data_IF_223993700083
#
_entry.id   IF_223993700083
#
_cell.length_a   1.000
_cell.length_b   1.000
_cell.length_c   1.000
_cell.angle_alpha   90.00
_cell.angle_beta   90.00
_cell.angle_gamma   90.00
#
_symmetry.space_group_name_H-M   'P 1'
#
loop_
_entity.id
_entity.type
_entity.pdbx_description
1 polymer ?
#
# COMPACT_ATOMS: atom_id res chain seq x y z
N UNK A 1 -16.02 -10.17 -4.86
CA UNK A 1 -14.16 -10.87 -4.82
C UNK A 1 -14.52 -12.77 -5.42
N UNK A 2 -14.15 -12.84 -6.63
CA UNK A 2 -14.13 -13.96 -6.93
C UNK A 2 -12.88 -15.47 -6.62
N UNK A 3 -11.63 -15.04 -5.97
CA UNK A 3 -10.58 -15.28 -5.42
C UNK A 3 -10.76 -16.16 -3.98
N UNK A 4 -11.47 -15.15 -3.19
CA UNK A 4 -11.57 -15.73 -1.99
C UNK A 4 -13.13 -16.76 -2.17
N UNK A 5 -13.77 -16.86 -3.00
CA UNK A 5 -14.72 -17.67 -2.81
C UNK A 5 -13.99 -18.55 -3.77
N UNK A 6 -13.02 -18.94 -4.78
CA UNK A 6 -12.46 -20.43 -5.37
C UNK A 6 -11.25 -21.08 -4.47
N UNK A 7 -11.31 -20.13 -3.58
CA UNK A 7 -10.01 -20.76 -1.98
C UNK A 7 -10.77 -21.35 -0.84
N UNK A 8 -11.47 -20.41 -0.74
CA UNK A 8 -12.46 -21.31 0.57
C UNK A 8 -13.34 -22.82 -0.35
N UNK A 9 -13.98 -22.36 -1.50
CA UNK A 9 -14.81 -23.85 -2.03
C UNK A 9 -13.67 -24.80 -2.22
N UNK A 10 -12.18 -24.76 -2.90
CA UNK A 10 -10.92 -25.58 -2.53
C UNK A 10 -10.77 -26.30 -1.22
N UNK A 11 -10.55 -25.22 -0.21
CA UNK A 11 -10.29 -25.26 1.14
C UNK A 11 -11.88 -26.26 1.56
N UNK A 12 -13.13 -26.03 1.01
CA UNK A 12 -14.20 -26.97 1.66
C UNK A 12 -13.88 -28.60 0.93
N UNK A 13 -13.42 -28.27 -0.30
CA UNK A 13 -13.36 -29.65 -1.45
C UNK A 13 -12.17 -30.61 -0.76
N UNK A 14 -11.33 -29.43 -0.30
CA UNK A 14 -10.07 -30.68 0.25
C UNK A 14 -10.85 -31.13 2.12
N UNK A 15 -11.41 -30.52 2.40
CA UNK A 15 -11.89 -31.13 3.96
C UNK A 15 -12.43 -31.77 3.68
N UNK A 16 -13.64 -31.62 2.50
CA UNK A 16 -14.87 -33.54 2.61
C UNK A 16 -13.78 -34.34 2.04
N UNK A 17 -12.57 -33.94 1.18
CA UNK A 17 -11.61 -35.29 0.49
C UNK A 17 -11.23 -36.10 1.84
N UNK A 18 -10.54 -35.08 2.85
CA UNK A 18 -10.19 -35.71 4.11
C UNK A 18 -10.96 -36.11 4.88
N UNK A 19 -11.87 -35.94 5.06
CA UNK A 19 -12.94 -36.90 5.36
C UNK A 19 -13.36 -38.42 5.16
N UNK A 20 -13.97 -37.83 3.49
CA UNK A 20 -13.88 -38.81 2.85
C UNK A 20 -12.47 -40.29 2.86
N UNK A 21 -11.37 -40.19 3.02
CA UNK A 21 -10.36 -40.59 3.14
C UNK A 21 -10.45 -41.30 4.73
N UNK A 22 -10.37 -40.69 5.30
CA UNK A 22 -10.22 -41.33 6.99
C UNK A 22 -11.49 -42.35 6.85
N UNK A 23 -12.85 -41.80 6.38
CA UNK A 23 -13.75 -42.95 6.29
C UNK A 23 -13.53 -44.26 5.56
N UNK A 24 -12.70 -44.20 4.49
CA UNK A 24 -12.05 -45.11 3.38
C UNK A 24 -11.96 -46.70 4.28
N UNK A 25 -12.38 -47.63 3.76
CA UNK A 25 -11.73 -48.82 4.45
C UNK A 25 -9.89 -48.93 3.95
N UNK A 26 -9.74 -49.90 5.01
CA UNK A 26 -8.17 -50.19 4.56
C UNK A 26 -8.13 -51.11 3.30
N UNK A 27 -8.70 -51.59 2.96
CA UNK A 27 -8.64 -52.30 1.18
C UNK A 27 -9.20 -51.23 0.25
N UNK A 28 -10.05 -50.18 0.50
CA UNK A 28 -10.13 -49.29 -0.30
C UNK A 28 -8.78 -47.66 -0.35
N UNK A 29 -8.16 -47.89 0.78
CA UNK A 29 -7.21 -47.08 0.86
C UNK A 29 -5.67 -47.52 0.10
N UNK A 30 -5.39 -49.05 0.41
CA UNK A 30 -4.69 -49.88 -0.36
C UNK A 30 -4.74 -49.80 -1.69
N UNK A 31 -6.51 -50.16 -2.95
CA UNK A 31 -6.59 -49.75 -3.68
C UNK A 31 -6.33 -48.03 -4.51
N UNK A 32 -6.50 -47.32 -3.77
CA UNK A 32 -6.23 -45.89 -3.87
C UNK A 32 -5.11 -46.05 -4.37
N UNK A 33 -3.85 -46.06 -3.52
CA UNK A 33 -2.69 -45.95 -3.04
C UNK A 33 -1.71 -46.80 -4.09
N UNK A 34 -2.36 -48.20 -4.67
CA UNK A 34 -1.67 -49.28 -5.50
C UNK A 34 -2.40 -48.85 -7.23
N UNK A 35 -3.16 -47.77 -7.01
CA UNK A 35 -3.93 -46.45 -8.00
C UNK A 35 -2.66 -45.72 -8.36
N UNK A 36 -1.91 -45.49 -7.89
CA UNK A 36 -0.85 -43.97 -7.64
C UNK A 36 -1.22 -42.57 -7.11
N UNK A 37 -2.21 -42.91 -6.26
CA UNK A 37 -2.56 -41.60 -6.04
C UNK A 37 -2.36 -41.65 -3.85
N UNK A 38 -1.44 -41.48 -4.05
CA UNK A 38 -0.64 -40.56 -2.67
C UNK A 38 -1.82 -39.19 -2.16
N UNK A 39 -1.87 -39.11 -1.29
CA UNK A 39 -2.34 -38.28 -0.69
C UNK A 39 -1.25 -37.10 -0.36
N UNK A 40 0.10 -37.26 -0.49
CA UNK A 40 0.55 -36.27 -1.09
C UNK A 40 0.86 -35.58 -2.22
N UNK A 41 0.08 -35.98 -3.40
CA UNK A 41 0.30 -35.62 -4.91
C UNK A 41 -0.26 -34.44 -4.83
N UNK A 42 -1.32 -34.20 -4.01
CA UNK A 42 -2.07 -32.66 -4.50
C UNK A 42 -1.51 -31.69 -3.51
N UNK A 43 -0.99 -32.28 -2.40
CA UNK A 43 -0.34 -31.04 -1.64
C UNK A 43 0.77 -30.81 -2.22
N UNK A 44 1.99 -31.83 -2.75
CA UNK A 44 3.22 -31.78 -3.33
C UNK A 44 2.76 -30.78 -4.94
N UNK A 45 2.03 -30.93 -5.04
CA UNK A 45 1.85 -30.24 -6.34
C UNK A 45 1.38 -28.55 -5.93
N UNK A 46 0.62 -28.10 -5.17
CA UNK A 46 0.46 -27.22 -4.55
C UNK A 46 1.63 -26.37 -4.40
N UNK A 47 2.60 -27.08 -3.03
CA UNK A 47 3.85 -26.20 -2.94
C UNK A 47 5.13 -26.31 -4.37
N UNK A 48 5.13 -27.37 -5.15
CA UNK A 48 5.69 -27.02 -5.97
C UNK A 48 5.43 -25.83 -7.06
N UNK A 49 3.82 -25.74 -7.11
CA UNK A 49 3.65 -24.27 -7.53
C UNK A 49 4.03 -23.21 -7.32
N UNK A 50 4.08 -22.77 -5.40
CA UNK A 50 4.48 -21.68 -4.71
C UNK A 50 6.16 -22.17 -5.05
N UNK A 51 6.78 -23.08 -5.35
CA UNK A 51 8.09 -23.13 -5.07
C UNK A 51 8.80 -22.30 -6.62
N UNK A 52 7.89 -22.49 -7.14
CA UNK A 52 7.99 -21.23 -8.73
C UNK A 52 7.86 -19.89 -8.74
N UNK A 53 6.60 -19.69 -7.86
CA UNK A 53 6.54 -18.48 -7.59
C UNK A 53 7.81 -17.39 -6.63
N UNK A 54 7.93 -16.10 -7.12
CA UNK A 54 9.08 -15.50 -6.97
C UNK A 54 8.96 -14.97 -5.49
N UNK A 55 10.19 -15.29 -4.53
CA UNK A 55 10.14 -14.92 -3.35
C UNK A 55 9.83 -13.08 -2.62
N UNK A 56 9.14 -12.96 -2.03
CA UNK A 56 8.73 -11.38 -1.69
C UNK A 56 10.00 -11.07 -0.29
N UNK A 57 10.72 -10.84 -0.80
CA UNK A 57 12.38 -9.96 -0.36
C UNK A 57 12.11 -9.16 0.52
N UNK A 58 11.05 -7.94 0.69
CA UNK A 58 11.56 -6.66 0.88
C UNK A 58 9.82 -6.05 0.79
N UNK A 59 9.69 -5.09 1.66
CA UNK A 59 8.65 -4.15 1.80
C UNK A 59 8.97 -2.65 1.39
N UNK A 60 10.64 -2.51 1.06
CA UNK A 60 10.93 -1.04 0.50
C UNK A 60 10.66 -0.75 -0.11
N UNK A 61 10.08 -1.24 -1.25
CA UNK A 61 9.42 -1.09 -3.13
C UNK A 61 7.96 -0.50 -2.22
N UNK A 62 7.23 -1.06 -1.72
CA UNK A 62 6.24 -0.88 -1.24
C UNK A 62 5.80 -0.07 -0.83
N UNK A 63 6.79 0.46 0.66
CA UNK A 63 6.85 1.74 1.17
C UNK A 63 7.20 3.09 0.13
N UNK A 64 8.19 2.86 -0.12
CA UNK A 64 8.80 3.88 -1.13
C UNK A 64 7.82 4.56 -2.09
N UNK A 65 6.76 3.79 -2.82
CA UNK A 65 5.64 3.74 -3.44
C UNK A 65 4.55 4.83 -2.76
N UNK A 66 4.65 4.29 -1.66
CA UNK A 66 3.13 5.26 -1.46
C UNK A 66 3.66 6.59 -0.46
N UNK A 67 5.12 6.27 0.14
CA UNK A 67 5.75 7.74 0.46
C UNK A 67 6.28 8.49 -0.69
N UNK A 68 6.61 8.03 -1.93
CA UNK A 68 6.75 8.93 -3.21
C UNK A 68 5.42 9.72 -3.21
N UNK A 69 4.20 8.75 -3.23
CA UNK A 69 3.17 9.51 -3.44
C UNK A 69 2.45 10.34 -2.49
N UNK A 70 2.47 10.28 -1.48
CA UNK A 70 2.36 10.66 -0.08
C UNK A 70 3.30 11.89 -0.14
N UNK A 71 4.27 12.35 -0.45
CA UNK A 71 5.34 13.60 -0.27
C UNK A 71 4.78 14.17 -1.45
N UNK A 72 4.56 13.87 -2.69
CA UNK A 72 4.09 14.67 -3.70
C UNK A 72 2.44 15.38 -3.46
N UNK A 73 1.83 14.98 -2.85
CA UNK A 73 0.65 15.12 -2.35
C UNK A 73 0.48 16.31 -1.17
N UNK A 74 1.59 15.90 -0.71
CA UNK A 74 1.54 17.27 0.56
C UNK A 74 2.13 18.49 0.58
N UNK A 75 3.15 18.26 -0.47
CA UNK A 75 3.62 19.14 -1.25
C UNK A 75 3.45 20.18 -1.88
N UNK A 76 2.73 19.50 -3.18
CA UNK A 76 2.36 20.14 -4.26
C UNK A 76 0.58 19.68 -4.54
N UNK A 77 -0.04 19.33 -3.92
CA UNK A 77 -1.13 18.98 -3.31
C UNK A 77 -2.29 20.43 -3.43
N UNK A 78 -1.87 21.45 -3.32
CA UNK A 78 -2.62 22.68 -3.03
C UNK A 78 -2.63 23.04 -4.74
N UNK A 79 -1.58 22.69 -5.61
CA UNK A 79 -1.64 23.30 -6.96
C UNK A 79 -2.41 22.85 -8.28
N UNK A 80 -3.23 21.08 -7.39
CA UNK A 80 -4.07 20.79 -7.98
C UNK A 80 -4.94 20.07 -7.28
N UNK A 81 -6.15 21.16 -6.75
CA UNK A 81 -7.39 20.78 -5.53
C UNK A 81 -7.40 19.17 -6.12
N UNK A 82 -7.94 18.46 -7.42
CA UNK A 82 -8.42 17.35 -7.65
C UNK A 82 -7.28 15.82 -7.22
N UNK A 83 -5.72 16.60 -6.93
CA UNK A 83 -5.13 15.17 -6.94
C UNK A 83 -5.37 14.36 -5.40
N UNK A 84 -5.91 14.97 -4.71
CA UNK A 84 -6.28 14.43 -3.24
C UNK A 84 -7.55 13.01 -3.73
N UNK A 85 -8.47 13.73 -4.49
CA UNK A 85 -9.44 12.03 -4.78
C UNK A 85 -8.51 11.56 -6.11
N UNK A 86 -7.68 11.80 -6.79
CA UNK A 86 -7.00 10.86 -7.16
C UNK A 86 -6.32 9.85 -6.63
N UNK A 87 -5.63 10.32 -6.11
CA UNK A 87 -4.58 9.76 -4.70
C UNK A 87 -5.45 8.98 -3.93
N UNK A 88 -6.95 8.98 -2.97
CA UNK A 88 -7.62 8.92 -2.43
C UNK A 88 -8.07 7.39 -3.31
N UNK A 89 -8.34 7.33 -4.79
CA UNK A 89 -8.68 6.10 -5.51
C UNK A 89 -7.67 5.43 -6.15
N UNK A 90 -6.31 6.10 -6.40
CA UNK A 90 -5.47 5.28 -6.15
C UNK A 90 -4.88 3.91 -5.05
N UNK A 91 -5.11 4.47 -3.83
CA UNK A 91 -5.10 4.08 -2.63
C UNK A 91 -6.13 3.26 -2.10
N UNK A 92 -6.96 3.29 -3.23
CA UNK A 92 -8.10 1.85 -3.09
C UNK A 92 -7.98 0.89 -4.24
N UNK A 93 -7.13 1.29 -5.28
CA UNK A 93 -7.08 0.38 -6.24
C UNK A 93 -5.28 -0.27 -5.87
N UNK A 94 -4.81 0.09 -4.55
CA UNK A 94 -3.89 -0.31 -4.48
C UNK A 94 -3.65 -1.10 -3.39
N UNK A 95 -4.85 -1.11 -2.40
CA UNK A 95 -4.79 -1.53 -1.55
C UNK A 95 -5.42 -3.00 -2.24
N UNK A 96 -5.88 -3.34 -2.91
CA UNK A 96 -6.38 -4.54 -3.94
C UNK A 96 -5.22 -5.28 -4.67
N UNK A 97 -4.28 -4.59 -5.39
CA UNK A 97 -3.39 -4.81 -6.51
C UNK A 97 -2.20 -5.00 -4.98
N UNK A 98 -2.07 -4.75 -3.88
CA UNK A 98 -1.72 -5.46 -2.73
C UNK A 98 -1.68 -6.93 -2.19
N UNK A 99 -2.70 -6.73 -1.78
CA UNK A 99 -3.51 -7.87 -1.71
C UNK A 99 -3.34 -9.33 -2.73
N UNK A 100 -3.28 -8.98 -4.03
CA UNK A 100 -3.13 -9.47 -5.01
C UNK A 100 -2.04 -10.34 -5.24
N UNK A 101 -0.95 -9.47 -4.96
CA UNK A 101 0.75 -9.31 -5.22
C UNK A 101 0.57 -10.47 -3.79
N UNK A 102 0.66 -10.33 -3.01
CA UNK A 102 1.03 -11.06 -1.48
C UNK A 102 0.20 -12.44 -1.86
N UNK A 103 -0.79 -12.80 -2.21
CA UNK A 103 -1.95 -14.36 -2.41
C UNK A 103 -1.80 -14.77 -3.58
N UNK A 104 -1.16 -13.98 -4.99
CA UNK A 104 -1.21 -14.95 -6.18
C UNK A 104 0.29 -14.63 -7.03
N UNK A 105 0.99 -14.23 -6.41
CA UNK A 105 2.55 -13.50 -7.23
C UNK A 105 3.24 -13.61 -6.58
N UNK A 106 3.55 -13.95 -5.19
CA UNK A 106 4.43 -14.00 -4.15
C UNK A 106 4.48 -15.42 -3.86
N UNK A 107 5.83 -15.96 -3.48
CA UNK A 107 5.67 -17.13 -2.18
C UNK A 107 5.08 -16.72 -0.80
N UNK A 108 4.89 -17.07 0.14
CA UNK A 108 4.43 -16.84 1.42
C UNK A 108 5.69 -16.40 2.18
N UNK A 109 5.40 -15.16 2.54
CA UNK A 109 6.98 -14.43 3.41
C UNK A 109 6.87 -15.25 4.66
N UNK A 110 7.98 -15.30 5.34
CA UNK A 110 8.04 -15.24 6.46
C UNK A 110 7.59 -14.59 7.45
N UNK A 111 6.87 -14.81 8.66
CA UNK A 111 6.39 -13.61 9.58
C UNK A 111 7.83 -13.26 10.08
N UNK A 112 7.67 -12.21 10.00
CA UNK A 112 8.67 -10.86 10.31
C UNK A 112 8.42 -10.26 11.63
N UNK A 113 8.82 -9.73 12.86
CA UNK A 113 8.17 -9.21 13.99
C UNK A 113 8.79 -7.37 13.81
N UNK A 114 7.52 -6.84 13.77
CA UNK A 114 7.55 -5.63 13.19
C UNK A 114 7.13 -4.79 14.63
N UNK A 115 7.67 -3.96 15.11
CA UNK A 115 6.92 -3.13 16.56
C UNK A 115 6.20 -1.52 15.51
N UNK A 116 7.06 -1.00 14.76
CA UNK A 116 6.32 0.31 13.87
C UNK A 116 7.00 0.28 12.15
N UNK A 117 6.61 0.89 11.91
CA UNK A 117 7.38 1.06 10.16
C UNK A 117 8.92 1.20 9.85
N UNK A 118 8.99 1.59 11.03
CA UNK A 118 10.38 1.71 11.51
C UNK A 118 11.11 3.02 10.33
N UNK A 119 12.20 3.00 9.70
CA UNK A 119 13.06 4.15 9.01
C UNK A 119 11.91 4.56 8.12
N UNK A 120 10.95 4.13 7.70
CA UNK A 120 9.84 5.31 7.14
C UNK A 120 9.15 6.17 7.72
N UNK A 121 9.25 6.23 8.73
CA UNK A 121 8.54 7.21 10.14
C UNK A 121 9.43 8.45 9.96
N UNK A 122 10.98 8.23 10.49
CA UNK A 122 11.60 9.52 9.90
C UNK A 122 11.81 10.37 8.70
N UNK A 123 11.66 9.68 7.69
CA UNK A 123 11.17 10.20 6.39
C UNK A 123 10.26 11.04 6.19
N UNK A 124 8.92 10.68 7.01
CA UNK A 124 7.37 10.68 6.06
C UNK A 124 7.79 11.91 7.50
N UNK A 125 8.23 12.29 8.30
CA UNK A 125 8.25 13.71 9.04
C UNK A 125 9.27 14.37 8.39
N UNK A 126 10.07 14.06 7.61
CA UNK A 126 11.20 15.22 6.73
C UNK A 126 10.29 15.63 5.82
N UNK A 127 9.38 14.80 5.00
CA UNK A 127 8.87 15.36 4.16
C UNK A 127 7.44 15.93 4.53
N UNK A 128 7.49 15.60 5.67
CA UNK A 128 6.02 16.43 6.17
C UNK A 128 6.51 17.92 6.78
N UNK A 129 7.68 17.70 7.01
CA UNK A 129 8.01 19.79 7.19
C UNK A 129 8.69 20.38 6.12
N UNK A 130 9.41 19.44 5.43
CA UNK A 130 9.52 20.16 3.89
C UNK A 130 8.28 20.30 3.23
N UNK A 131 7.29 20.19 3.08
CA UNK A 131 5.58 20.38 2.61
C UNK A 131 5.28 21.52 2.90
N UNK A 132 5.66 22.06 4.39
CA UNK A 132 5.42 23.13 5.16
C UNK A 132 5.72 24.32 4.32
N UNK A 133 7.28 24.26 4.12
CA UNK A 133 8.20 24.88 3.44
C UNK A 133 7.49 25.28 1.89
N UNK A 134 7.24 24.36 1.07
CA UNK A 134 6.71 23.92 0.02
C UNK A 134 5.63 24.78 -0.28
N UNK A 135 4.83 24.76 0.60
CA UNK A 135 3.07 24.83 -0.04
C UNK A 135 3.09 26.12 0.29
N UNK A 136 4.08 26.72 1.35
CA UNK A 136 4.03 28.13 2.21
C UNK A 136 4.23 28.84 0.25
N UNK A 137 5.98 28.50 -0.03
CA UNK A 137 5.94 28.86 -1.67
C UNK A 137 5.42 29.08 -2.57
N UNK A 138 4.60 27.87 -2.68
CA UNK A 138 3.77 27.56 -3.61
C UNK A 138 2.42 28.92 -3.55
N UNK A 139 1.81 28.65 -2.48
CA UNK A 139 0.97 29.75 -1.74
C UNK A 139 1.60 31.64 -2.25
N UNK A 140 2.31 31.77 -1.87
CA UNK A 140 3.23 33.01 -2.18
C UNK A 140 3.67 33.35 -3.48
N UNK A 141 3.99 32.47 -4.37
CA UNK A 141 4.24 32.75 -5.81
C UNK A 141 3.43 32.52 -6.69
N UNK A 142 2.24 31.57 -6.56
CA UNK A 142 1.49 31.80 -6.90
C UNK A 142 -0.24 32.84 -7.25
N UNK A 143 0.16 33.19 -6.10
CA UNK A 143 -1.46 33.46 -5.83
C UNK A 143 -1.85 34.87 -5.55
N UNK A 144 -2.20 36.09 -6.73
CA UNK A 144 -2.60 37.07 -6.88
C UNK A 144 -3.80 37.12 -6.19
N UNK A 145 -4.81 36.05 -5.94
CA UNK A 145 -6.36 35.47 -4.75
C UNK A 145 -5.94 35.86 -3.86
N UNK A 146 -4.74 35.83 -3.05
CA UNK A 146 -4.52 35.72 -1.63
C UNK A 146 -4.33 37.59 -1.22
N UNK A 147 -4.08 38.35 -2.09
CA UNK A 147 -3.56 39.80 -2.13
C UNK A 147 -5.27 40.15 -1.96
N UNK A 148 -6.21 39.31 -3.10
CA UNK A 148 -7.31 39.97 -3.03
C UNK A 148 -8.42 39.29 -1.53
N UNK A 149 -8.17 37.86 -0.59
CA UNK A 149 -8.76 37.31 0.31
C UNK A 149 -8.34 37.78 1.63
N UNK A 150 -7.05 38.30 1.31
CA UNK A 150 -6.49 39.31 2.78
C UNK A 150 -5.83 40.73 2.61
N UNK A 151 -6.60 41.90 1.80
CA UNK A 151 -5.98 42.65 1.21
C UNK A 151 -5.18 44.06 2.20
N UNK A 152 -5.75 43.78 3.74
CA UNK A 152 -4.88 44.54 4.53
C UNK A 152 -3.59 44.35 4.89
N UNK A 153 -3.47 43.14 5.06
CA UNK A 153 -2.80 42.35 5.68
C UNK A 153 -1.37 41.72 4.87
N UNK A 154 -1.91 41.45 3.44
CA UNK A 154 -1.02 40.68 2.49
C UNK A 154 -0.92 41.36 0.91
N UNK A 155 -1.94 42.65 1.12
CA UNK A 155 -1.27 43.46 -0.21
C UNK A 155 -0.66 44.28 -0.04
N UNK A 156 -0.29 45.01 1.06
CA UNK A 156 0.90 46.14 1.62
C UNK A 156 2.46 45.39 1.74
N UNK A 157 2.41 44.26 2.17
CA UNK A 157 3.44 43.48 2.75
C UNK A 157 3.88 43.08 1.63
N UNK A 158 2.78 42.05 0.95
CA UNK A 158 3.47 41.17 -0.13
C UNK A 158 4.36 41.19 -1.31
N UNK A 159 3.49 43.01 -1.92
CA UNK A 159 3.63 43.22 -3.05
C UNK A 159 5.12 43.94 -2.34
N UNK A 160 5.75 44.19 -1.37
CA UNK A 160 6.86 45.06 -1.16
C UNK A 160 8.16 44.41 -0.27
N UNK A 161 7.74 43.53 0.51
CA UNK A 161 8.44 42.58 0.74
C UNK A 161 8.11 40.57 0.91
N UNK A 162 8.09 40.35 -0.29
CA UNK A 162 7.49 38.75 -0.41
C UNK A 162 8.34 37.94 0.42
N UNK A 163 9.45 38.27 0.78
CA UNK A 163 10.22 37.12 1.85
C UNK A 163 9.39 37.67 2.83
N UNK A 164 9.16 38.30 3.75
CA UNK A 164 8.85 38.67 5.13
C UNK A 164 7.32 38.20 5.46
N UNK A 165 6.41 38.12 4.15
CA UNK A 165 5.16 37.40 4.12
C UNK A 165 5.73 35.94 4.10
N UNK A 166 6.71 35.45 3.61
CA UNK A 166 6.81 33.62 3.48
C UNK A 166 7.12 33.92 5.11
N UNK A 167 8.49 33.85 5.60
CA UNK A 167 8.34 34.11 6.74
C UNK A 167 7.53 33.93 7.86
N UNK A 168 6.56 34.83 7.70
CA UNK A 168 5.58 35.02 8.51
C UNK A 168 4.35 33.84 8.28
N UNK A 169 4.08 33.41 7.25
CA UNK A 169 3.58 32.14 7.12
C UNK A 169 4.03 31.18 7.31
N UNK A 170 5.14 30.42 7.38
CA UNK A 170 6.01 29.72 7.86
C UNK A 170 6.17 29.66 8.94
N UNK A 171 6.35 30.55 10.14
CA UNK A 171 6.24 30.66 11.37
C UNK A 171 4.56 30.57 12.02
N UNK A 172 3.96 31.03 11.35
CA UNK A 172 2.36 30.54 11.76
C UNK A 172 2.29 28.95 11.85
N UNK A 173 3.02 28.46 10.92
CA UNK A 173 2.45 27.37 10.07
C UNK A 173 3.82 25.86 11.24
N UNK A 174 4.35 26.67 11.95
CA UNK A 174 5.52 25.82 12.42
C UNK A 174 4.93 26.15 14.68
#
# INVERSE_FOLDING_TARGET
MPFIKLRVTQWLKRREHRELVEEMDTTQRIQLFAAGATIDDADTQDLVEELRMPPYRSTVEDYGEVVIQHGFLVMFGIAFPLAALINFLNNMAECRTDTYKMLAVHQRPDADDAADIGGWLPVLKVLSTASIVTTAALVTITTPALQLALPDFIGNVGERYPAVSFLIFEHVLF
#
